data_IF_165770237573
#
_entry.id   IF_165770237573
#
_cell.length_a   1.000
_cell.length_b   1.000
_cell.length_c   1.000
_cell.angle_alpha   90.00
_cell.angle_beta   90.00
_cell.angle_gamma   90.00
#
_symmetry.space_group_name_H-M   'P 1'
#
loop_
_entity.id
_entity.type
_entity.pdbx_description
1 polymer ?
#
# COMPACT_ATOMS: atom_id res chain seq x y z
N UNK A 1 -3.11 32.83 14.90
CA UNK A 1 -2.42 31.48 15.18
C UNK A 1 -0.50 31.57 14.92
N UNK A 2 -0.73 31.61 16.57
CA UNK A 2 1.18 31.34 17.00
C UNK A 2 1.57 29.59 16.56
N UNK A 3 2.66 29.69 16.22
CA UNK A 3 3.49 28.31 15.93
C UNK A 3 2.92 27.68 16.99
N UNK A 4 2.98 27.67 18.24
CA UNK A 4 3.08 26.42 19.16
C UNK A 4 1.50 25.82 19.29
N UNK A 5 0.59 26.88 18.67
CA UNK A 5 -1.12 26.08 18.44
C UNK A 5 -1.02 25.46 17.51
N UNK A 6 -0.40 25.77 16.00
CA UNK A 6 -0.09 25.12 14.74
C UNK A 6 0.42 23.67 14.89
N UNK A 7 1.35 23.75 15.51
CA UNK A 7 2.26 22.83 16.07
C UNK A 7 1.51 21.63 17.01
N UNK A 8 0.85 22.10 18.22
CA UNK A 8 -0.24 21.24 19.00
C UNK A 8 -1.33 20.39 17.84
N UNK A 9 -2.02 21.61 16.85
CA UNK A 9 -3.15 21.33 16.27
C UNK A 9 -2.33 20.07 15.28
N UNK A 10 -1.17 19.90 14.55
CA UNK A 10 -0.57 19.49 13.69
C UNK A 10 -0.24 17.80 14.07
N UNK A 11 -0.12 18.05 15.67
CA UNK A 11 0.44 16.59 16.09
C UNK A 11 -0.64 16.01 16.89
N UNK A 12 -1.59 16.30 16.69
CA UNK A 12 -3.00 16.00 17.21
C UNK A 12 -3.90 15.36 16.20
N UNK A 13 -3.96 16.27 15.20
CA UNK A 13 -3.95 15.44 14.09
C UNK A 13 -3.40 14.38 13.21
N UNK A 14 -2.21 14.66 13.53
CA UNK A 14 -1.29 13.31 12.43
C UNK A 14 -1.19 12.18 13.61
N UNK A 15 -1.19 12.19 14.68
CA UNK A 15 -1.30 11.03 16.28
C UNK A 15 -2.43 10.79 16.49
N UNK A 16 -3.41 9.94 15.72
CA UNK A 16 -4.29 9.69 16.34
C UNK A 16 -4.61 7.82 16.50
N UNK A 17 -4.41 7.53 17.94
CA UNK A 17 -4.42 6.09 18.12
C UNK A 17 -5.98 5.38 18.11
N UNK A 18 -5.84 4.79 17.17
CA UNK A 18 -7.48 4.15 17.04
C UNK A 18 -7.50 2.74 18.09
N UNK A 19 -8.13 2.20 18.66
CA UNK A 19 -8.57 0.81 19.53
C UNK A 19 -8.34 -0.21 18.48
N UNK A 20 -9.23 -0.18 17.29
CA UNK A 20 -9.39 -0.85 16.67
C UNK A 20 -8.32 -0.75 14.92
N UNK A 21 -8.37 -1.90 14.21
CA UNK A 21 -8.15 -1.27 13.28
C UNK A 21 -9.01 -0.74 11.94
N UNK A 22 -8.63 0.13 10.89
CA UNK A 22 -9.51 0.98 9.89
C UNK A 22 -10.89 -0.18 9.51
N UNK A 23 -12.05 0.20 9.84
CA UNK A 23 -13.49 -0.85 9.82
C UNK A 23 -13.96 -0.49 7.90
N UNK A 24 -13.26 0.41 7.33
CA UNK A 24 -13.25 0.36 6.16
C UNK A 24 -12.64 -1.11 5.25
N UNK A 25 -11.61 -1.22 5.57
CA UNK A 25 -10.34 -2.19 5.10
C UNK A 25 -10.51 -3.30 6.46
N UNK A 26 -10.54 -3.89 7.93
CA UNK A 26 -10.51 -4.47 8.19
C UNK A 26 -11.82 -4.85 8.74
N UNK A 27 -11.66 -6.47 9.11
CA UNK A 27 -13.02 -6.73 9.92
C UNK A 27 -12.43 -6.74 11.54
N UNK A 28 -13.87 -6.95 12.39
CA UNK A 28 -13.82 -6.82 13.88
C UNK A 28 -12.55 -8.43 14.15
N UNK A 29 -12.20 -9.27 13.86
CA UNK A 29 -11.32 -10.08 13.70
C UNK A 29 -10.07 -9.76 13.29
N UNK A 30 -9.53 -8.63 12.77
CA UNK A 30 -8.26 -8.46 12.29
C UNK A 30 -7.87 -8.66 11.19
N UNK A 31 -8.51 -9.73 10.37
CA UNK A 31 -8.89 -9.64 8.99
C UNK A 31 -9.26 -9.05 7.79
N UNK A 32 -8.41 -8.61 6.96
CA UNK A 32 -9.08 -7.53 5.42
C UNK A 32 -10.68 -8.65 5.48
N UNK A 33 -11.85 -7.44 5.16
CA UNK A 33 -12.78 -7.70 4.46
C UNK A 33 -12.80 -8.49 3.49
N UNK A 34 -13.68 -9.81 3.03
CA UNK A 34 -13.50 -10.14 1.93
C UNK A 34 -13.16 -9.35 0.52
N UNK A 35 -14.23 -8.52 0.31
CA UNK A 35 -14.45 -7.11 -0.54
C UNK A 35 -13.01 -6.82 -0.73
N UNK A 36 -12.29 -5.99 -0.03
CA UNK A 36 -11.11 -5.81 -0.02
C UNK A 36 -9.80 -6.56 -0.41
N UNK A 37 -9.84 -7.86 0.40
CA UNK A 37 -8.72 -8.85 0.03
C UNK A 37 -9.35 -9.42 -1.45
N UNK A 38 -10.29 -9.32 -2.07
CA UNK A 38 -10.47 -9.23 -3.47
C UNK A 38 -10.14 -8.14 -4.37
N UNK A 39 -10.19 -7.25 -3.93
CA UNK A 39 -9.67 -5.70 -4.98
C UNK A 39 -8.28 -6.07 -4.54
N UNK A 40 -7.79 -5.70 -3.96
CA UNK A 40 -6.16 -5.96 -3.85
C UNK A 40 -5.21 -6.81 -4.36
N UNK A 41 -6.19 -8.19 -4.39
CA UNK A 41 -5.50 -9.57 -5.27
C UNK A 41 -5.89 -9.24 -6.45
N UNK A 42 -6.68 -9.04 -7.27
CA UNK A 42 -6.99 -8.31 -8.45
C UNK A 42 -5.74 -7.11 -8.82
N UNK A 43 -5.87 -6.10 -8.35
CA UNK A 43 -4.93 -5.23 -8.33
C UNK A 43 -3.35 -5.81 -8.66
N UNK A 44 -3.12 -6.69 -7.38
CA UNK A 44 -1.69 -7.03 -7.19
C UNK A 44 -1.50 -8.08 -8.56
N UNK A 45 -2.61 -8.91 -9.10
CA UNK A 45 -2.37 -9.92 -10.47
C UNK A 45 -2.62 -8.98 -11.79
N UNK A 46 -3.14 -7.48 -12.08
CA UNK A 46 -3.12 -6.95 -12.74
C UNK A 46 -1.86 -6.11 -13.03
N UNK A 47 -1.21 -5.67 -11.98
CA UNK A 47 0.49 -5.23 -11.52
C UNK A 47 1.62 -6.16 -12.24
N UNK A 48 1.17 -7.34 -11.88
CA UNK A 48 1.99 -8.23 -12.28
C UNK A 48 2.08 -8.72 -13.59
N UNK A 49 0.86 -8.66 -14.16
CA UNK A 49 0.68 -8.82 -15.85
C UNK A 49 1.51 -7.75 -16.46
N UNK A 50 1.32 -6.48 -15.80
CA UNK A 50 1.51 -5.33 -16.53
C UNK A 50 3.01 -5.07 -16.77
N UNK A 51 3.80 -5.68 -15.39
CA UNK A 51 5.31 -5.78 -15.63
C UNK A 51 5.93 -6.88 -16.40
N UNK A 52 5.22 -7.69 -17.16
CA UNK A 52 5.66 -8.55 -18.51
C UNK A 52 6.64 -9.64 -18.08
N UNK A 53 7.21 -9.75 -16.76
CA UNK A 53 8.10 -10.43 -16.55
C UNK A 53 7.73 -12.06 -15.53
N UNK A 54 8.23 -12.76 -15.98
CA UNK A 54 8.41 -13.94 -15.62
C UNK A 54 9.01 -14.13 -13.78
N UNK A 55 7.75 -13.45 -13.04
CA UNK A 55 7.84 -13.11 -11.46
C UNK A 55 6.90 -14.15 -10.56
N UNK A 56 8.12 -15.13 -9.70
CA UNK A 56 6.86 -15.70 -9.02
C UNK A 56 6.49 -14.60 -7.88
N UNK A 57 5.26 -14.46 -7.64
CA UNK A 57 5.01 -14.05 -6.17
C UNK A 57 5.09 -14.69 -5.03
N UNK A 58 5.72 -14.30 -4.27
CA UNK A 58 5.46 -15.58 -2.84
C UNK A 58 4.55 -14.95 -1.85
N UNK A 59 4.32 -13.45 -1.40
CA UNK A 59 3.65 -13.11 -0.85
C UNK A 59 2.93 -11.79 -1.21
N UNK A 60 2.38 -11.60 -0.54
CA UNK A 60 1.17 -9.75 -0.95
C UNK A 60 0.86 -9.45 0.66
N UNK A 61 1.47 -8.10 0.95
CA UNK A 61 1.56 -7.39 2.24
C UNK A 61 0.78 -6.14 2.11
N UNK A 62 0.29 -5.77 3.28
CA UNK A 62 -0.07 -4.52 3.07
C UNK A 62 0.16 -3.74 4.64
N UNK A 63 0.92 -2.72 4.13
CA UNK A 63 1.62 -1.78 5.17
C UNK A 63 1.16 -0.19 4.91
N UNK A 64 1.77 0.25 5.74
CA UNK A 64 1.27 1.77 6.00
C UNK A 64 0.36 2.08 7.10
N UNK A 65 -0.28 3.38 7.58
CA UNK A 65 -1.11 3.39 8.53
C UNK A 65 -2.11 2.36 8.69
N UNK A 66 -2.78 2.46 7.07
CA UNK A 66 -4.02 1.71 7.13
C UNK A 66 -3.59 0.30 7.62
N UNK A 67 -2.82 -0.38 7.69
CA UNK A 67 -2.61 -1.34 8.12
C UNK A 67 -1.89 -1.41 10.14
N UNK A 68 -2.30 -0.32 10.34
CA UNK A 68 -2.11 0.29 12.14
C UNK A 68 -3.08 0.70 12.74
N UNK A 69 -3.08 0.79 13.80
CA UNK A 69 -3.65 1.90 14.57
C UNK A 69 -3.64 2.90 14.28
N UNK A 70 -3.05 3.64 13.21
CA UNK A 70 -2.41 5.29 13.21
C UNK A 70 -3.27 5.64 12.13
N UNK A 71 -4.17 5.17 11.45
CA UNK A 71 -4.65 5.43 10.06
C UNK A 71 -5.72 6.89 10.36
N UNK A 72 -5.34 7.09 9.38
CA UNK A 72 -6.27 8.98 9.23
C UNK A 72 -7.08 8.67 7.94
N UNK A 73 -8.27 9.71 7.61
CA UNK A 73 -8.62 9.80 6.81
C UNK A 73 -7.69 9.87 5.15
N UNK A 74 -6.66 10.36 5.64
CA UNK A 74 -5.75 10.66 4.42
C UNK A 74 -4.55 9.76 4.27
N UNK A 75 -4.94 8.62 4.78
CA UNK A 75 -3.97 7.08 4.89
C UNK A 75 -3.99 6.31 3.51
N UNK A 76 -2.38 6.26 2.73
CA UNK A 76 -2.92 5.80 1.89
C UNK A 76 -2.69 4.08 2.16
N UNK A 77 -3.19 2.99 0.70
CA UNK A 77 -3.30 1.54 1.19
C UNK A 77 -1.72 1.31 0.55
N UNK A 78 -0.63 0.62 1.22
CA UNK A 78 0.38 0.66 0.48
C UNK A 78 0.42 -1.56 0.04
N UNK A 79 0.20 -1.38 -1.02
CA UNK A 79 -0.02 -2.70 -1.08
C UNK A 79 1.74 -3.05 -1.66
N UNK A 80 2.30 -4.29 -1.38
CA UNK A 80 3.71 -4.94 -1.89
C UNK A 80 3.30 -6.54 -2.17
N UNK A 81 3.97 -6.67 -3.40
CA UNK A 81 4.30 -7.55 -4.17
C UNK A 81 5.71 -8.46 -3.60
N UNK A 82 6.08 -9.46 -2.73
CA UNK A 82 6.89 -9.61 -2.38
C UNK A 82 7.16 -10.63 -3.53
N UNK A 83 8.22 -10.69 -4.25
CA UNK A 83 9.26 -11.68 -5.37
C UNK A 83 10.27 -11.82 -5.14
N UNK A 84 11.00 -13.07 -5.34
CA UNK A 84 12.35 -13.40 -5.50
C UNK A 84 13.05 -12.72 -6.68
N UNK A 85 13.75 -12.10 -6.44
CA UNK A 85 14.35 -11.54 -7.79
C UNK A 85 15.85 -12.58 -8.43
N UNK A 86 15.87 -12.29 -9.58
CA UNK A 86 16.95 -13.43 -9.86
C UNK A 86 18.22 -12.83 -9.22
N UNK A 87 19.17 -14.06 -8.63
CA UNK A 87 20.31 -14.34 -7.94
C UNK A 87 21.47 -13.43 -9.08
N UNK A 88 22.36 -12.76 -9.34
CA UNK A 88 23.30 -11.86 -9.42
C UNK A 88 23.47 -10.35 -9.98
N UNK A 89 24.37 -9.90 -10.99
CA UNK A 89 24.58 -8.57 -10.30
C UNK A 89 23.62 -8.00 -11.56
N UNK A 90 22.72 -8.61 -11.98
CA UNK A 90 21.50 -7.93 -12.29
C UNK A 90 20.21 -7.71 -11.44
N UNK A 91 20.44 -7.60 -10.31
CA UNK A 91 19.53 -7.81 -9.05
C UNK A 91 19.63 -5.88 -9.61
N UNK A 92 20.12 -4.70 -9.14
CA UNK A 92 20.12 -3.76 -8.92
C UNK A 92 19.36 -3.04 -10.27
N UNK A 93 19.25 -3.99 -11.65
CA UNK A 93 18.73 -3.62 -13.23
C UNK A 93 17.30 -3.80 -12.72
N UNK A 94 17.23 -4.93 -12.44
CA UNK A 94 15.36 -5.14 -11.93
C UNK A 94 14.81 -4.80 -11.11
N UNK A 95 15.51 -4.13 -9.94
CA UNK A 95 14.98 -3.01 -9.09
C UNK A 95 14.93 -1.85 -9.55
N UNK A 96 15.23 -1.07 -10.08
CA UNK A 96 15.20 0.00 -10.90
C UNK A 96 13.97 -0.19 -12.17
N UNK A 97 14.14 -1.05 -12.82
CA UNK A 97 13.02 -1.35 -13.31
C UNK A 97 11.61 -1.89 -13.12
N UNK A 98 11.75 -2.31 -11.98
CA UNK A 98 10.19 -2.14 -11.25
C UNK A 98 9.76 -0.96 -10.71
N UNK A 99 10.80 -0.44 -10.16
CA UNK A 99 10.73 1.00 -9.85
C UNK A 99 10.28 1.93 -10.89
N UNK A 100 10.97 1.67 -12.32
CA UNK A 100 10.35 2.52 -13.05
C UNK A 100 8.93 2.02 -13.63
N UNK A 101 8.24 0.76 -13.46
CA UNK A 101 7.48 0.23 -13.45
C UNK A 101 6.43 0.40 -12.90
N UNK A 102 6.56 0.70 -11.44
CA UNK A 102 5.92 1.00 -10.16
C UNK A 102 5.15 2.53 -10.87
N UNK A 103 6.05 3.32 -10.78
CA UNK A 103 5.74 4.68 -10.98
C UNK A 103 4.63 4.70 -12.47
N UNK A 104 5.18 4.23 -13.42
CA UNK A 104 4.45 3.82 -14.57
C UNK A 104 3.01 3.91 -14.46
N UNK A 105 3.10 2.45 -13.51
CA UNK A 105 1.49 2.13 -13.49
C UNK A 105 0.33 2.97 -12.15
N UNK A 106 1.25 3.60 -11.30
CA UNK A 106 0.57 4.00 -10.19
C UNK A 106 0.20 5.42 -10.76
N UNK A 107 0.82 5.90 -11.70
CA UNK A 107 0.59 6.95 -12.26
C UNK A 107 -0.27 6.99 -13.37
N UNK A 108 -0.64 5.63 -14.08
CA UNK A 108 -1.47 5.13 -15.17
C UNK A 108 -3.03 4.99 -14.50
N UNK A 109 -2.75 4.44 -12.83
CA UNK A 109 -4.11 3.68 -12.42
C UNK A 109 -4.39 4.02 -10.71
N UNK A 110 -5.54 4.83 -11.15
CA UNK A 110 -5.96 5.84 -9.43
C UNK A 110 -6.92 4.82 -9.00
N UNK A 111 -6.45 3.24 -8.91
CA UNK A 111 -7.44 2.36 -7.36
C UNK A 111 -7.30 3.49 -6.28
N UNK A 112 -8.96 3.07 -5.75
CA UNK A 112 -9.33 3.32 -4.45
C UNK A 112 -10.08 2.01 -4.11
N UNK A 113 -9.81 2.20 -2.14
CA UNK A 113 -10.59 1.19 -2.04
C UNK A 113 -11.06 1.68 -0.52
N UNK A 114 -12.92 1.90 0.17
CA UNK A 114 -12.88 2.05 1.10
C UNK A 114 -12.71 3.77 1.08
N UNK A 115 -12.52 4.77 -0.34
CA UNK A 115 -11.94 5.90 -0.45
C UNK A 115 -10.62 6.09 -0.15
N UNK A 116 -9.74 5.26 -0.11
CA UNK A 116 -8.41 5.18 -0.12
C UNK A 116 -7.40 4.96 -1.13
N UNK A 117 -6.35 5.67 -1.73
CA UNK A 117 -5.80 5.56 -2.93
C UNK A 117 -4.89 4.15 -2.47
N UNK A 118 -4.86 3.34 -3.55
CA UNK A 118 -4.04 1.84 -3.39
C UNK A 118 -2.38 2.22 -4.13
N UNK A 119 -1.85 2.31 -3.76
CA UNK A 119 -0.05 2.39 -3.91
C UNK A 119 0.60 0.95 -3.64
N UNK A 120 1.08 0.65 -5.13
CA UNK A 120 1.66 -0.55 -5.05
C UNK A 120 3.53 -0.31 -5.03
N UNK A 121 3.85 -1.50 -4.47
CA UNK A 121 5.16 -1.28 -4.24
C UNK A 121 5.90 -3.07 -4.66
N UNK A 122 7.52 -3.11 -5.16
CA UNK A 122 7.25 -4.60 -5.09
C UNK A 122 8.61 -4.80 -4.52
#
# INVERSE_FOLDING_TARGET
>A
MDIKELEDYRLSDAVKFHTHLNPRIWGPDEHLLPEVREKLLAIAADFKEFLGLDLEVKDITVSGSNAAYTYTDHSDIDLHLVADLPKADIGELYRELFDAKKYQYNDQHNFTIGGYPVELYV
#
